data_IF_580849188115
#
_entry.id   IF_580849188115
#
_cell.length_a   1.000
_cell.length_b   1.000
_cell.length_c   1.000
_cell.angle_alpha   90.00
_cell.angle_beta   90.00
_cell.angle_gamma   90.00
#
_symmetry.space_group_name_H-M   'P 1'
#
loop_
_entity.id
_entity.type
_entity.pdbx_description
1 polymer ?
#
# COMPACT_ATOMS: atom_id res chain seq x y z
N UNK A 1 -4.49 70.90 63.66
CA UNK A 1 -4.59 71.00 64.92
C UNK A 1 -6.24 70.53 65.12
N UNK A 2 -6.51 69.29 65.78
CA UNK A 2 -7.18 68.54 66.57
C UNK A 2 -8.61 68.38 66.16
N UNK A 3 -9.27 67.46 65.05
CA UNK A 3 -10.39 66.48 65.25
C UNK A 3 -10.80 67.28 66.33
N UNK A 4 -12.43 66.04 66.80
CA UNK A 4 -13.15 65.56 66.28
C UNK A 4 -14.94 65.27 66.88
N UNK A 5 -15.64 64.47 66.02
CA UNK A 5 -17.15 63.77 66.72
C UNK A 5 -18.07 64.65 66.54
N UNK A 6 -19.38 63.65 66.80
CA UNK A 6 -19.93 62.27 66.48
C UNK A 6 -21.44 62.08 66.19
N UNK A 7 -22.11 61.57 65.59
CA UNK A 7 -22.90 60.25 65.95
C UNK A 7 -24.22 60.01 64.78
N UNK A 8 -24.92 58.72 65.00
CA UNK A 8 -24.43 57.18 65.08
C UNK A 8 -24.91 56.49 63.95
N UNK A 9 -24.26 55.13 63.77
CA UNK A 9 -25.20 53.77 63.67
C UNK A 9 -25.88 53.38 62.98
N UNK A 10 -25.20 51.77 61.79
CA UNK A 10 -26.13 50.85 61.99
C UNK A 10 -25.47 49.68 61.55
N UNK A 11 -25.05 48.44 62.29
CA UNK A 11 -25.22 47.34 62.35
C UNK A 11 -24.41 46.46 61.04
N UNK A 12 -23.25 45.96 61.36
CA UNK A 12 -22.70 44.80 60.93
C UNK A 12 -22.62 43.70 61.63
N UNK A 13 -23.35 42.47 60.91
CA UNK A 13 -22.45 41.12 60.67
C UNK A 13 -22.27 40.53 59.50
N UNK A 14 -21.35 39.02 59.75
CA UNK A 14 -20.94 39.25 59.03
C UNK A 14 -21.33 37.65 58.06
N UNK A 15 -21.83 37.28 56.84
CA UNK A 15 -21.25 35.85 56.37
C UNK A 15 -21.83 35.88 54.74
N UNK A 16 -21.07 36.34 54.04
CA UNK A 16 -20.93 35.89 52.31
C UNK A 16 -19.21 35.54 52.19
N UNK A 17 -18.62 34.31 52.68
CA UNK A 17 -17.19 34.57 52.08
C UNK A 17 -17.48 33.05 52.15
N UNK A 18 -17.88 31.91 51.26
CA UNK A 18 -17.84 30.43 51.39
C UNK A 18 -18.08 29.73 49.83
N UNK A 19 -18.90 30.42 48.92
CA UNK A 19 -19.27 29.90 48.03
C UNK A 19 -18.84 29.93 46.43
N UNK A 20 -18.13 31.01 46.58
CA UNK A 20 -17.57 31.05 45.04
C UNK A 20 -16.34 30.24 44.31
N UNK A 21 -15.36 30.01 45.73
CA UNK A 21 -14.02 29.70 45.30
C UNK A 21 -13.84 28.03 45.49
N UNK A 22 -15.23 27.11 45.63
CA UNK A 22 -15.16 26.04 45.42
C UNK A 22 -15.88 25.48 44.38
N UNK A 23 -16.48 26.28 43.40
CA UNK A 23 -17.28 25.73 42.45
C UNK A 23 -16.49 26.24 40.88
N UNK A 24 -15.30 26.16 40.94
CA UNK A 24 -14.21 26.17 39.73
C UNK A 24 -13.37 24.87 39.87
N UNK A 25 -13.10 24.83 41.09
CA UNK A 25 -11.76 23.88 40.78
C UNK A 25 -12.67 22.37 40.92
N UNK A 26 -13.55 21.84 41.25
CA UNK A 26 -14.20 21.13 40.99
C UNK A 26 -14.89 20.44 39.44
N UNK A 27 -14.59 21.62 38.54
CA UNK A 27 -14.82 21.50 36.99
C UNK A 27 -14.20 20.37 36.02
N UNK A 28 -12.71 20.75 36.92
CA UNK A 28 -11.25 20.68 35.87
C UNK A 28 -10.96 19.44 35.78
N UNK A 29 -11.53 18.32 37.10
CA UNK A 29 -11.48 16.85 37.34
C UNK A 29 -12.94 15.76 36.85
N UNK A 30 -13.06 15.91 34.86
CA UNK A 30 -13.23 14.53 34.77
C UNK A 30 -13.59 15.14 33.26
N UNK A 31 -12.19 15.63 32.34
CA UNK A 31 -12.40 15.22 30.77
C UNK A 31 -12.35 13.78 31.05
N UNK A 32 -13.56 13.17 30.71
CA UNK A 32 -13.69 11.49 30.50
C UNK A 32 -12.94 11.27 29.38
N UNK A 33 -12.11 10.77 29.47
CA UNK A 33 -10.89 10.19 28.28
C UNK A 33 -11.99 9.64 26.92
N UNK A 34 -11.88 9.99 25.93
CA UNK A 34 -12.66 10.04 24.85
C UNK A 34 -12.27 7.70 24.98
N UNK A 35 -13.53 7.56 24.47
CA UNK A 35 -13.70 6.11 24.44
C UNK A 35 -12.76 5.21 23.38
N UNK A 36 -12.14 4.20 24.25
CA UNK A 36 -11.31 3.68 22.95
C UNK A 36 -11.17 4.04 21.67
N UNK A 37 -12.78 3.51 21.05
CA UNK A 37 -13.33 3.22 19.76
C UNK A 37 -13.28 4.91 18.89
N UNK A 38 -13.05 6.07 20.22
CA UNK A 38 -13.29 7.28 19.45
C UNK A 38 -12.25 7.95 19.29
N UNK A 39 -10.77 7.71 19.91
CA UNK A 39 -9.40 6.90 19.72
C UNK A 39 -9.38 6.55 18.59
N UNK A 40 -9.66 5.68 18.44
CA UNK A 40 -9.13 4.49 17.46
C UNK A 40 -9.53 5.21 15.94
N UNK A 41 -10.77 5.70 15.94
CA UNK A 41 -11.60 6.35 14.85
C UNK A 41 -10.69 7.80 14.66
N UNK A 42 -10.66 8.55 15.76
CA UNK A 42 -9.93 9.62 15.41
C UNK A 42 -8.33 9.25 15.16
N UNK A 43 -7.92 8.88 15.44
CA UNK A 43 -6.34 7.69 14.62
C UNK A 43 -6.65 7.86 13.48
N UNK A 44 -7.46 6.65 12.86
CA UNK A 44 -7.31 5.76 11.51
C UNK A 44 -7.81 7.13 10.39
N UNK A 45 -9.07 8.25 11.29
CA UNK A 45 -9.40 9.39 10.05
C UNK A 45 -8.02 10.68 9.58
N UNK A 46 -6.84 10.07 10.60
CA UNK A 46 -6.00 11.29 10.47
C UNK A 46 -4.83 10.99 9.27
N UNK A 47 -4.78 12.42 8.70
CA UNK A 47 -3.41 12.13 7.14
C UNK A 47 -2.34 11.76 7.87
N UNK A 48 -1.42 10.69 7.20
CA UNK A 48 0.02 10.17 7.08
C UNK A 48 0.74 11.53 6.68
N UNK A 49 1.92 11.59 7.63
CA UNK A 49 3.01 12.25 7.09
C UNK A 49 3.82 11.13 6.22
N UNK A 50 3.78 12.05 4.71
CA UNK A 50 4.73 11.16 3.11
C UNK A 50 5.91 11.15 3.34
N UNK A 51 6.66 11.30 4.40
CA UNK A 51 8.01 11.38 4.58
C UNK A 51 8.44 9.82 4.72
N UNK A 52 9.73 9.71 3.89
CA UNK A 52 10.00 8.06 4.00
C UNK A 52 8.99 7.34 3.19
N UNK A 53 7.60 7.66 2.95
CA UNK A 53 6.83 6.49 2.00
C UNK A 53 7.17 6.02 0.74
N UNK A 54 8.26 6.90 0.40
CA UNK A 54 9.39 6.01 -0.78
C UNK A 54 9.89 4.53 -0.12
N UNK A 55 10.37 4.65 1.24
CA UNK A 55 10.98 3.09 1.63
C UNK A 55 9.31 1.93 1.78
N UNK A 56 8.52 2.50 1.33
CA UNK A 56 7.15 1.47 1.52
C UNK A 56 7.15 1.15 0.20
N UNK A 57 7.38 2.44 -0.53
CA UNK A 57 7.03 2.04 -1.82
C UNK A 57 7.95 1.04 -2.73
N UNK A 58 9.21 1.05 -2.15
CA UNK A 58 10.61 0.69 -3.13
C UNK A 58 10.38 -1.09 -2.05
N UNK A 59 9.89 -1.28 -1.12
CA UNK A 59 9.38 -2.74 -0.77
C UNK A 59 8.08 -3.02 -1.61
N UNK A 60 7.33 -2.53 -1.78
CA UNK A 60 6.24 -2.94 -2.77
C UNK A 60 6.91 -2.98 -4.52
N UNK A 61 7.72 -2.31 -4.55
CA UNK A 61 8.73 -2.45 -5.75
C UNK A 61 9.47 -4.07 -5.89
N UNK A 62 9.79 -4.37 -4.85
CA UNK A 62 10.28 -5.48 -4.28
C UNK A 62 9.31 -6.70 -4.57
N UNK A 63 8.27 -6.44 -3.76
CA UNK A 63 7.04 -7.56 -3.90
C UNK A 63 6.35 -7.65 -5.24
N UNK A 64 6.71 -6.83 -6.60
CA UNK A 64 6.26 -6.75 -7.40
C UNK A 64 6.83 -8.06 -8.17
N UNK A 65 8.76 -7.63 -8.60
CA UNK A 65 8.87 -7.97 -8.68
C UNK A 65 9.14 -10.00 -8.84
N UNK A 66 8.73 -9.89 -7.45
CA UNK A 66 8.79 -11.32 -6.46
C UNK A 66 7.77 -11.78 -7.20
N UNK A 67 6.77 -11.04 -6.94
CA UNK A 67 5.17 -12.08 -7.63
C UNK A 67 5.08 -11.75 -9.14
N UNK A 68 5.46 -11.16 -9.92
CA UNK A 68 5.76 -11.24 -10.88
C UNK A 68 6.43 -11.62 -12.33
N UNK A 69 7.59 -12.43 -11.41
CA UNK A 69 8.24 -13.57 -11.59
C UNK A 69 7.80 -14.78 -11.48
N UNK A 70 7.32 -15.36 -9.93
CA UNK A 70 6.40 -16.46 -9.90
C UNK A 70 5.43 -16.53 -10.90
N UNK A 71 4.55 -15.77 -11.00
CA UNK A 71 3.35 -16.05 -11.70
C UNK A 71 4.07 -16.19 -12.92
N UNK A 72 4.43 -15.09 -13.91
CA UNK A 72 5.25 -15.07 -15.06
C UNK A 72 5.81 -17.10 -15.39
N UNK A 73 6.46 -16.94 -14.55
CA UNK A 73 7.50 -18.50 -14.27
C UNK A 73 6.43 -19.93 -14.04
N UNK A 74 5.08 -19.73 -13.80
CA UNK A 74 4.50 -20.40 -13.11
C UNK A 74 3.13 -20.60 -14.53
N UNK A 75 2.71 -19.51 -15.11
CA UNK A 75 1.37 -19.10 -15.63
C UNK A 75 2.10 -18.73 -17.09
N UNK A 76 2.91 -18.14 -17.56
CA UNK A 76 3.44 -17.59 -18.54
C UNK A 76 2.65 -16.04 -18.88
N UNK A 77 1.91 -14.90 -17.91
CA UNK A 77 1.77 -14.09 -17.46
C UNK A 77 2.02 -12.81 -16.24
N UNK A 78 2.36 -11.92 -16.74
CA UNK A 78 2.76 -10.75 -15.73
C UNK A 78 1.02 -10.25 -14.69
N UNK A 79 1.11 -10.47 -13.57
CA UNK A 79 0.01 -9.42 -12.86
C UNK A 79 -0.22 -8.14 -12.43
N UNK A 80 1.29 -7.51 -12.66
CA UNK A 80 1.44 -6.09 -12.46
C UNK A 80 1.69 -5.46 -13.68
N UNK A 81 3.13 -5.86 -14.46
CA UNK A 81 2.82 -5.59 -16.12
C UNK A 81 2.17 -5.73 -17.39
N UNK A 82 1.46 -4.76 -16.92
CA UNK A 82 0.51 -4.56 -18.53
C UNK A 82 1.00 -4.52 -19.90
N UNK A 83 2.30 -3.85 -20.24
CA UNK A 83 2.55 -4.04 -21.37
C UNK A 83 3.05 -5.00 -22.31
N UNK A 84 3.85 -6.05 -21.13
CA UNK A 84 3.99 -7.56 -22.29
C UNK A 84 2.29 -8.04 -22.16
N UNK A 85 1.60 -8.13 -21.33
CA UNK A 85 0.36 -8.44 -21.58
C UNK A 85 -0.54 -8.64 -22.86
N UNK A 86 -0.36 -6.87 -22.81
CA UNK A 86 -1.18 -6.77 -24.11
C UNK A 86 -0.65 -6.61 -25.44
N UNK A 87 0.91 -7.43 -25.46
CA UNK A 87 1.83 -7.86 -26.68
C UNK A 87 1.08 -9.40 -26.66
N UNK A 88 0.81 -10.25 -25.84
CA UNK A 88 0.60 -11.37 -25.55
C UNK A 88 -1.18 -11.53 -25.96
N UNK A 89 -1.73 -10.77 -25.74
CA UNK A 89 -3.26 -10.44 -26.13
C UNK A 89 -3.13 -10.45 -27.82
N UNK A 90 -2.06 -9.28 -28.16
CA UNK A 90 -2.46 -9.06 -29.63
C UNK A 90 -2.00 -10.28 -30.18
N UNK A 91 -1.02 -11.05 -30.05
CA UNK A 91 -0.51 -12.49 -30.92
C UNK A 91 -1.20 -13.47 -30.14
N UNK A 92 -2.21 -13.27 -29.69
CA UNK A 92 -3.34 -14.80 -29.71
C UNK A 92 -3.89 -14.96 -30.82
N UNK A 93 -4.41 -14.26 -31.68
CA UNK A 93 -5.02 -14.50 -33.12
C UNK A 93 -3.98 -15.17 -33.59
N UNK A 94 -2.55 -14.87 -34.04
CA UNK A 94 -1.80 -15.55 -34.52
C UNK A 94 -1.12 -16.68 -34.47
N UNK A 95 -0.48 -16.76 -32.94
CA UNK A 95 -0.27 -17.94 -32.68
C UNK A 95 -0.33 -18.53 -31.53
N UNK A 96 -1.79 -19.21 -31.79
CA UNK A 96 -2.64 -19.87 -30.80
C UNK A 96 -2.74 -21.55 -31.74
N UNK A 97 -2.29 -21.75 -33.18
CA UNK A 97 -2.14 -22.71 -33.55
C UNK A 97 -0.99 -23.04 -33.69
N UNK A 98 0.37 -22.84 -33.61
CA UNK A 98 1.43 -22.77 -33.77
C UNK A 98 2.37 -22.73 -32.67
N UNK A 99 1.85 -22.42 -31.10
CA UNK A 99 2.53 -22.48 -29.76
C UNK A 99 2.49 -23.27 -29.03
N UNK A 100 3.57 -23.57 -28.26
CA UNK A 100 3.44 -24.77 -27.00
C UNK A 100 2.82 -24.03 -25.81
N UNK A 101 1.98 -22.87 -26.06
CA UNK A 101 1.11 -22.22 -24.67
C UNK A 101 -0.20 -21.71 -26.02
N UNK A 102 -1.45 -22.83 -25.72
CA UNK A 102 -2.00 -21.95 -26.93
C UNK A 102 -3.47 -21.42 -26.09
N UNK A 103 -3.26 -20.81 -24.88
CA UNK A 103 -4.00 -20.07 -24.29
C UNK A 103 -3.80 -18.71 -23.33
N UNK A 104 -2.43 -18.46 -23.29
CA UNK A 104 -1.45 -17.54 -22.59
C UNK A 104 -2.20 -16.32 -22.82
N UNK A 105 -2.67 -15.78 -24.46
CA UNK A 105 -3.56 -14.30 -24.39
C UNK A 105 -4.53 -14.46 -23.29
N UNK A 106 -5.49 -15.35 -23.22
CA UNK A 106 -6.70 -15.28 -22.78
C UNK A 106 -6.41 -14.77 -21.17
N UNK A 107 -5.10 -15.47 -20.70
CA UNK A 107 -4.86 -15.27 -19.32
C UNK A 107 -4.02 -13.68 -19.06
N UNK A 108 -3.41 -13.24 -20.20
CA UNK A 108 -2.60 -11.61 -20.38
C UNK A 108 -4.41 -10.68 -20.65
N UNK A 109 -5.68 -10.98 -21.45
CA UNK A 109 -6.62 -10.55 -21.07
C UNK A 109 -7.10 -10.23 -19.93
N UNK A 110 -7.20 -11.68 -19.24
CA UNK A 110 -7.72 -11.45 -17.66
C UNK A 110 -7.05 -10.70 -16.53
N UNK A 111 -6.13 -10.83 -16.83
CA UNK A 111 -4.94 -9.97 -16.09
C UNK A 111 -4.98 -8.39 -16.06
N UNK A 112 -5.28 -7.77 -17.53
CA UNK A 112 -5.42 -6.59 -17.95
C UNK A 112 -6.77 -6.18 -17.55
N UNK A 113 -8.00 -7.26 -17.87
CA UNK A 113 -9.07 -6.56 -17.04
C UNK A 113 -9.53 -6.03 -15.68
N UNK A 114 -8.87 -7.28 -15.16
CA UNK A 114 -8.61 -7.32 -13.32
C UNK A 114 -7.71 -6.11 -12.90
N UNK A 115 -6.75 -6.13 -13.77
CA UNK A 115 -5.78 -5.15 -13.36
C UNK A 115 -6.42 -3.64 -13.68
N UNK A 116 -7.73 -3.31 -14.48
CA UNK A 116 -7.93 -1.78 -14.39
C UNK A 116 -9.44 -1.77 -13.74
N UNK A 117 -9.95 -2.99 -13.41
CA UNK A 117 -11.29 -2.66 -12.18
C UNK A 117 -10.57 -2.46 -10.81
N UNK A 118 -9.37 -3.24 -10.88
CA UNK A 118 -8.67 -2.90 -9.41
C UNK A 118 -8.19 -1.29 -9.37
N UNK A 119 -7.59 -0.61 -10.49
CA UNK A 119 -7.91 0.56 -10.73
C UNK A 119 -8.91 1.49 -10.38
N UNK A 120 -9.91 0.85 -10.83
CA UNK A 120 -10.98 1.71 -10.94
C UNK A 120 -11.14 1.68 -9.22
N UNK A 121 -11.38 0.67 -8.88
CA UNK A 121 -11.60 0.25 -7.31
C UNK A 121 -10.89 0.85 -6.05
N UNK A 122 -9.71 0.98 -6.42
CA UNK A 122 -8.76 1.68 -5.34
C UNK A 122 -8.89 3.14 -5.97
N UNK A 123 -8.98 3.38 -6.92
CA UNK A 123 -9.18 5.42 -7.12
C UNK A 123 -10.39 5.78 -6.75
N UNK A 124 -11.59 4.66 -6.25
CA UNK A 124 -12.45 5.42 -5.80
C UNK A 124 -12.60 4.89 -4.21
N UNK A 125 -11.98 4.24 -3.68
CA UNK A 125 -11.87 3.87 -2.43
C UNK A 125 -10.71 5.08 -1.69
N UNK A 126 -9.64 5.68 -2.44
CA UNK A 126 -8.86 6.65 -2.32
C UNK A 126 -9.87 7.81 -2.26
N UNK A 127 -10.54 7.96 -3.50
CA UNK A 127 -11.44 9.54 -3.07
C UNK A 127 -12.38 9.66 -2.42
N UNK A 128 -13.24 8.03 -1.94
CA UNK A 128 -14.01 8.32 -0.55
C UNK A 128 -13.73 8.60 0.63
N UNK A 129 -12.37 8.09 0.79
CA UNK A 129 -12.14 7.98 1.98
C UNK A 129 -10.71 8.92 2.53
N UNK A 130 -10.15 9.60 1.72
CA UNK A 130 -9.12 10.38 1.55
C UNK A 130 -8.27 9.41 1.07
N UNK A 131 -7.24 10.69 0.16
CA UNK A 131 -5.88 9.08 -0.36
C UNK A 131 -4.74 8.96 0.67
N UNK A 132 -4.48 10.57 1.62
CA UNK A 132 -3.48 9.97 2.81
C UNK A 132 -4.36 10.05 3.79
N UNK A 133 -5.67 9.72 3.93
CA UNK A 133 -6.06 8.71 5.51
C UNK A 133 -5.89 7.71 5.90
N UNK A 134 -4.79 7.84 6.93
CA UNK A 134 -4.60 6.33 7.82
C UNK A 134 -5.40 5.33 7.41
N UNK A 135 -6.65 5.14 7.91
CA UNK A 135 -7.73 4.13 7.60
C UNK A 135 -7.62 3.79 5.78
N UNK A 136 -7.74 4.80 5.11
CA UNK A 136 -7.18 4.55 3.37
C UNK A 136 -6.27 3.52 3.29
N UNK A 137 -5.05 4.11 3.46
CA UNK A 137 -3.60 3.21 3.24
C UNK A 137 -3.90 1.62 4.20
N UNK A 138 -4.19 1.88 5.43
CA UNK A 138 -4.55 0.60 5.93
C UNK A 138 -5.26 -0.04 5.37
N UNK A 139 -6.81 0.11 5.35
CA UNK A 139 -7.59 -0.64 4.43
C UNK A 139 -6.91 -1.32 2.69
N UNK A 140 -6.61 -0.51 1.90
CA UNK A 140 -5.72 -1.11 0.64
C UNK A 140 -4.85 -1.95 0.86
N UNK A 141 -3.71 -1.44 1.98
CA UNK A 141 -2.51 -3.01 1.91
C UNK A 141 -3.19 -4.02 2.63
N UNK A 142 -4.20 -3.79 3.41
CA UNK A 142 -4.70 -4.91 4.24
C UNK A 142 -5.61 -5.99 3.34
N UNK A 143 -6.27 -5.49 2.07
CA UNK A 143 -7.06 -5.95 1.01
C UNK A 143 -5.98 -6.32 0.56
N UNK A 144 -5.34 -5.73 -0.13
CA UNK A 144 -3.73 -6.34 -0.93
C UNK A 144 -3.20 -7.60 -0.36
N UNK A 145 -2.94 -7.07 1.14
CA UNK A 145 -2.30 -8.54 1.55
C UNK A 145 -2.75 -9.76 1.51
N UNK A 146 -4.34 -9.94 2.08
CA UNK A 146 -5.12 -10.38 2.31
C UNK A 146 -5.41 -11.83 0.82
N UNK A 147 -5.55 -10.86 0.04
CA UNK A 147 -6.08 -11.03 -1.69
C UNK A 147 -4.40 -11.91 -2.40
N UNK A 148 -3.47 -11.76 -1.45
CA UNK A 148 -2.14 -12.31 -1.70
C UNK A 148 -2.39 -13.58 -0.98
N UNK A 149 -2.50 -13.59 0.17
CA UNK A 149 -2.48 -15.13 1.30
C UNK A 149 -3.86 -16.07 0.66
N UNK A 150 -5.00 -15.22 0.40
CA UNK A 150 -5.89 -16.23 -0.47
C UNK A 150 -5.30 -17.16 -1.57
N UNK A 151 -4.62 -16.17 -2.64
CA UNK A 151 -4.11 -17.08 -3.45
C UNK A 151 -3.21 -18.06 -3.30
N UNK A 152 -2.11 -17.64 -2.32
CA UNK A 152 -1.22 -18.78 -1.63
C UNK A 152 -2.07 -19.71 -0.94
N UNK A 153 -3.09 -19.63 -0.03
CA UNK A 153 -3.79 -20.79 0.36
C UNK A 153 -4.50 -21.58 -0.41
N UNK A 154 -5.06 -20.89 -1.72
CA UNK A 154 -5.68 -21.57 -3.08
C UNK A 154 -5.12 -22.52 -3.37
N UNK A 155 -3.25 -22.03 -3.79
CA UNK A 155 -2.33 -23.04 -4.74
C UNK A 155 -1.50 -24.01 -3.62
N UNK A 156 -1.53 -23.60 -2.13
CA UNK A 156 -1.14 -24.53 -1.25
C UNK A 156 -1.90 -25.88 -0.87
N UNK A 157 -3.54 -25.34 -1.03
CA UNK A 157 -4.67 -26.28 -1.08
C UNK A 157 -4.72 -27.43 -2.29
N UNK A 158 -4.04 -27.00 -3.14
CA UNK A 158 -3.56 -27.80 -4.58
C UNK A 158 -5.43 -27.79 -5.58
N UNK A 159 -5.83 -26.57 -5.23
CA UNK A 159 -7.24 -26.33 -5.87
C UNK A 159 -6.63 -25.93 -7.31
N UNK A 160 -4.80 -25.36 -7.08
CA UNK A 160 -4.23 -24.62 -8.92
C UNK A 160 -3.26 -25.36 -8.67
N UNK A 161 -2.78 -25.70 -9.60
CA UNK A 161 -1.40 -25.77 -9.77
C UNK A 161 -0.39 -24.96 -9.61
N UNK A 162 0.15 -25.66 -8.42
CA UNK A 162 1.06 -24.83 -8.01
C UNK A 162 2.65 -25.25 -8.43
N UNK A 163 2.70 -26.46 -9.62
CA UNK A 163 3.94 -26.68 -9.43
C UNK A 163 4.24 -26.18 -11.20
N UNK A 164 5.87 -26.00 -10.74
CA UNK A 164 6.46 -24.99 -11.92
C UNK A 164 7.01 -26.05 -12.74
N UNK A 165 6.77 -27.58 -12.82
CA UNK A 165 7.67 -28.62 -13.50
C UNK A 165 7.08 -29.13 -14.61
N UNK A 166 5.56 -29.22 -14.65
CA UNK A 166 4.37 -29.37 -15.35
C UNK A 166 4.02 -28.27 -16.25
N UNK A 167 4.31 -28.23 -17.73
CA UNK A 167 3.60 -27.63 -18.87
C UNK A 167 2.41 -28.68 -18.73
N UNK A 168 1.34 -27.85 -18.27
CA UNK A 168 0.17 -28.25 -18.40
C UNK A 168 -0.42 -28.33 -19.83
N UNK A 169 -0.37 -29.20 -20.58
CA UNK A 169 -1.10 -28.49 -22.09
C UNK A 169 -2.68 -28.26 -22.04
N UNK A 170 -3.05 -28.67 -20.41
CA UNK A 170 -5.00 -28.46 -20.37
C UNK A 170 -5.34 -27.52 -19.95
N UNK A 171 -6.14 -27.03 -20.48
CA UNK A 171 -6.92 -25.43 -20.63
C UNK A 171 -7.27 -25.79 -18.58
N UNK A 172 -6.95 -25.26 -17.82
CA UNK A 172 -7.02 -25.19 -16.31
C UNK A 172 -7.59 -23.79 -16.15
N UNK A 173 -9.10 -23.31 -16.58
CA UNK A 173 -9.42 -22.20 -16.27
C UNK A 173 -9.31 -21.80 -13.97
N UNK A 174 -8.98 -22.89 -14.09
CA UNK A 174 -8.34 -22.51 -12.56
C UNK A 174 -7.32 -21.58 -12.00
N UNK A 175 -6.85 -21.43 -13.27
CA UNK A 175 -5.18 -20.96 -13.16
C UNK A 175 -5.71 -19.24 -13.43
N UNK A 176 -6.88 -18.72 -13.60
CA UNK A 176 -7.31 -17.47 -13.98
C UNK A 176 -7.72 -16.87 -12.63
N UNK A 177 -8.01 -17.94 -11.40
CA UNK A 177 -8.40 -17.51 -10.14
C UNK A 177 -7.13 -16.29 -9.75
N UNK A 178 -5.99 -17.19 -9.30
CA UNK A 178 -4.76 -16.41 -8.49
C UNK A 178 -4.33 -15.55 -9.94
N UNK A 179 -4.24 -15.39 -10.99
CA UNK A 179 -4.20 -14.15 -11.72
C UNK A 179 -5.12 -12.96 -11.72
N UNK A 180 -6.34 -13.18 -12.00
CA UNK A 180 -7.40 -11.93 -11.65
C UNK A 180 -7.08 -11.46 -10.31
N UNK A 181 -6.91 -12.23 -9.41
CA UNK A 181 -6.98 -11.80 -7.75
C UNK A 181 -5.71 -11.00 -7.52
N UNK A 182 -4.57 -11.47 -8.17
CA UNK A 182 -3.19 -11.09 -7.75
C UNK A 182 -2.82 -9.68 -8.59
N UNK A 183 -3.83 -9.44 -10.15
CA UNK A 183 -3.83 -8.80 -10.67
C UNK A 183 -4.50 -6.83 -10.52
N UNK A 184 -6.06 -7.75 -9.82
CA UNK A 184 -6.66 -6.99 -8.80
C UNK A 184 -6.12 -6.08 -7.89
N UNK A 185 -5.41 -6.51 -6.76
CA UNK A 185 -4.60 -6.35 -6.14
C UNK A 185 -3.42 -5.31 -6.19
N UNK A 186 -2.99 -6.22 -7.15
CA UNK A 186 -1.60 -5.19 -7.83
C UNK A 186 -2.29 -3.64 -8.64
N UNK A 187 -3.28 -3.36 -8.40
CA UNK A 187 -3.38 -1.82 -8.78
C UNK A 187 -3.61 -1.08 -7.52
N UNK A 188 -3.47 -1.69 -6.33
CA UNK A 188 -3.66 -0.62 -4.94
C UNK A 188 -2.69 0.07 -4.91
N UNK A 189 -1.34 -0.46 -5.39
CA UNK A 189 -0.25 -0.38 -4.69
C UNK A 189 0.36 0.89 -5.86
N UNK A 190 -0.39 0.96 -6.96
CA UNK A 190 -0.43 1.79 -8.17
C UNK A 190 -0.99 3.16 -7.74
N UNK A 191 -2.18 2.88 -7.09
CA UNK A 191 -3.09 4.21 -6.97
C UNK A 191 -2.36 4.70 -5.53
N UNK A 192 -1.92 3.91 -4.46
CA UNK A 192 -1.07 4.09 -3.46
C UNK A 192 0.12 5.00 -3.66
N UNK A 193 0.67 4.87 -4.20
CA UNK A 193 2.07 5.73 -4.84
C UNK A 193 1.83 6.92 -5.40
N UNK A 194 0.84 6.76 -6.18
CA UNK A 194 0.44 8.28 -6.72
C UNK A 194 -0.41 9.24 -5.66
N UNK A 195 -1.15 8.42 -4.47
CA UNK A 195 -1.31 9.14 -3.74
C UNK A 195 -0.84 9.92 -2.54
N UNK A 196 0.21 9.09 -2.71
CA UNK A 196 1.58 9.64 -1.83
C UNK A 196 2.63 10.51 -2.33
N UNK A 197 2.45 10.92 -3.46
CA UNK A 197 3.25 11.71 -4.13
C UNK A 197 4.73 11.07 -4.71
N UNK A 198 4.99 9.52 -4.47
CA UNK A 198 5.64 9.31 -5.14
C UNK A 198 5.81 8.41 -6.24
N UNK A 199 5.09 8.94 -7.45
CA UNK A 199 4.30 8.20 -8.47
C UNK A 199 5.49 7.88 -9.63
N UNK A 200 6.83 8.03 -8.68
CA UNK A 200 8.20 7.33 -9.55
C UNK A 200 8.68 5.77 -9.52
N UNK A 201 8.52 5.54 -8.06
CA UNK A 201 8.23 4.48 -7.30
C UNK A 201 8.25 3.32 -7.88
N UNK A 202 6.31 2.91 -8.15
CA UNK A 202 6.08 1.96 -8.44
C UNK A 202 5.54 1.91 -9.89
N UNK A 203 6.49 1.75 -10.75
CA UNK A 203 6.58 1.72 -12.36
C UNK A 203 6.14 0.31 -12.85
N UNK A 204 4.93 0.38 -12.67
CA UNK A 204 4.32 -0.78 -13.96
C UNK A 204 4.62 -0.39 -15.76
N UNK A 205 5.59 0.33 -15.39
CA UNK A 205 6.25 1.02 -16.59
C UNK A 205 7.75 0.99 -16.51
N UNK A 206 8.80 0.08 -16.24
CA UNK A 206 9.70 -0.18 -15.62
C UNK A 206 10.44 0.97 -17.51
N UNK A 207 10.23 0.79 -18.76
CA UNK A 207 10.96 1.41 -20.05
C UNK A 207 10.99 2.93 -19.56
N UNK A 208 9.92 3.29 -18.57
CA UNK A 208 9.90 5.07 -18.81
C UNK A 208 10.93 4.96 -17.47
N UNK A 209 10.85 4.28 -16.74
CA UNK A 209 11.86 5.01 -15.62
C UNK A 209 13.49 4.32 -16.12
N UNK A 210 13.92 3.44 -16.77
CA UNK A 210 15.15 3.60 -17.51
C UNK A 210 15.32 4.60 -18.14
N UNK A 211 14.51 4.98 -19.23
CA UNK A 211 14.84 6.40 -20.04
C UNK A 211 15.07 7.33 -19.31
N UNK A 212 14.11 7.53 -17.94
CA UNK A 212 14.20 8.90 -16.96
C UNK A 212 15.94 8.39 -16.21
N UNK A 213 16.37 6.92 -16.49
CA UNK A 213 17.87 7.33 -15.87
C UNK A 213 19.17 7.40 -16.51
N UNK A 214 18.55 6.98 -17.32
CA UNK A 214 19.05 6.67 -18.80
C UNK A 214 19.90 8.04 -19.35
N UNK A 215 18.65 9.20 -19.43
CA UNK A 215 18.67 10.14 -20.10
C UNK A 215 19.07 11.72 -19.35
N UNK A 216 19.13 11.22 -17.76
CA UNK A 216 19.28 11.96 -16.61
C UNK A 216 20.56 12.61 -17.02
N UNK A 217 20.69 14.32 -17.18
CA UNK A 217 22.00 14.81 -17.53
C UNK A 217 22.39 15.19 -16.01
N UNK A 218 22.58 14.81 -15.05
CA UNK A 218 23.05 14.75 -13.85
C UNK A 218 23.21 13.04 -13.45
N UNK A 219 23.05 11.95 -14.36
CA UNK A 219 23.43 10.82 -14.10
C UNK A 219 25.04 10.39 -13.34
N UNK A 220 26.04 11.19 -13.68
CA UNK A 220 27.18 11.58 -12.68
C UNK A 220 27.15 12.06 -11.71
N UNK A 221 26.05 12.96 -11.20
CA UNK A 221 26.12 13.40 -10.22
C UNK A 221 26.57 13.28 -8.94
N UNK A 222 26.59 13.71 -7.98
CA UNK A 222 26.54 12.70 -6.60
C UNK A 222 24.83 12.25 -5.87
N UNK A 223 25.03 11.04 -5.30
CA UNK A 223 24.31 10.70 -5.19
C UNK A 223 22.66 11.84 -4.09
N UNK A 224 23.69 12.70 -3.48
CA UNK A 224 22.76 13.70 -2.85
C UNK A 224 22.01 14.79 -3.53
N UNK A 225 22.45 14.74 -5.05
CA UNK A 225 22.09 15.91 -5.91
C UNK A 225 20.37 15.90 -6.28
N UNK A 226 20.11 14.63 -6.50
CA UNK A 226 19.08 14.31 -7.13
C UNK A 226 18.07 12.78 -6.55
N UNK A 227 17.27 13.31 -5.71
CA UNK A 227 16.32 12.03 -4.93
C UNK A 227 15.39 10.90 -5.61
N UNK A 228 14.87 11.53 -6.83
CA UNK A 228 14.30 10.98 -7.55
C UNK A 228 15.00 10.10 -8.56
N UNK A 229 16.08 10.27 -9.09
CA UNK A 229 17.14 9.83 -9.87
C UNK A 229 17.43 8.39 -8.82
N UNK A 230 17.71 8.33 -7.69
CA UNK A 230 18.04 7.53 -6.62
C UNK A 230 17.02 6.53 -6.25
N UNK A 231 15.98 7.07 -5.79
CA UNK A 231 14.67 6.64 -5.93
C UNK A 231 14.31 5.62 -6.83
N UNK A 232 14.08 6.20 -8.31
CA UNK A 232 14.35 5.82 -9.76
C UNK A 232 15.10 3.78 -9.83
N UNK A 233 16.25 4.75 -9.91
CA UNK A 233 17.12 3.60 -9.97
C UNK A 233 17.23 2.69 -9.15
N UNK A 234 16.99 2.58 -7.32
CA UNK A 234 16.40 1.78 -6.20
C UNK A 234 15.45 1.15 -6.66
N UNK A 235 14.43 1.50 -7.15
CA UNK A 235 12.54 0.73 -7.37
C UNK A 235 13.18 -0.12 -8.58
N UNK A 236 13.66 -0.05 -9.31
CA UNK A 236 14.11 -0.73 -10.68
C UNK A 236 15.29 -2.30 -9.99
N UNK A 237 16.33 -1.70 -9.15
CA UNK A 237 17.04 -2.79 -8.48
C UNK A 237 15.60 -3.43 -7.55
N UNK A 238 15.36 -2.97 -6.87
CA UNK A 238 14.17 -4.23 -5.95
C UNK A 238 13.51 -4.66 -6.79
N UNK A 239 12.92 -4.32 -7.76
CA UNK A 239 12.10 -5.14 -8.92
C UNK A 239 13.33 -6.37 -9.47
N UNK A 240 14.10 -5.87 -9.79
CA UNK A 240 15.32 -7.00 -10.11
C UNK A 240 15.71 -7.92 -9.14
N UNK A 241 16.04 -7.61 -8.10
CA UNK A 241 16.00 -8.02 -7.05
C UNK A 241 15.11 -8.82 -6.40
N UNK A 242 13.76 -8.27 -6.40
CA UNK A 242 12.65 -9.48 -6.02
C UNK A 242 12.17 -10.48 -7.34
N UNK A 243 12.66 -10.37 -8.35
CA UNK A 243 12.15 -11.01 -9.24
C UNK A 243 13.23 -12.32 -9.57
N UNK A 244 14.56 -11.90 -8.94
CA UNK A 244 15.59 -13.04 -8.94
C UNK A 244 15.25 -13.71 -7.77
N UNK A 245 15.10 -13.36 -6.47
CA UNK A 245 14.47 -14.06 -5.76
C UNK A 245 13.50 -15.02 -5.53
N UNK A 246 12.29 -14.21 -6.80
CA UNK A 246 11.25 -15.59 -6.83
C UNK A 246 11.85 -16.70 -7.44
N UNK A 247 12.39 -16.26 -8.79
CA UNK A 247 13.23 -17.01 -9.41
C UNK A 247 13.71 -18.82 -8.85
N UNK A 248 14.86 -18.05 -7.86
CA UNK A 248 15.87 -19.09 -6.66
C UNK A 248 14.67 -19.54 -6.06
N UNK A 249 13.81 -19.17 -5.06
CA UNK A 249 12.82 -19.50 -4.44
C UNK A 249 11.83 -20.75 -4.76
N UNK A 250 11.66 -20.23 -6.44
CA UNK A 250 10.71 -21.05 -7.58
C UNK A 250 11.52 -22.57 -7.64
N UNK A 251 13.10 -22.16 -8.07
CA UNK A 251 13.77 -23.33 -8.26
C UNK A 251 14.07 -24.03 -7.50
N UNK A 252 14.13 -23.67 -6.20
CA UNK A 252 14.71 -24.77 -5.04
C UNK A 252 13.41 -25.60 -4.33
N UNK A 253 12.56 -24.72 -4.47
CA UNK A 253 11.06 -25.21 -3.93
C UNK A 253 10.01 -26.25 -4.79
N UNK A 254 10.40 -25.67 -6.06
CA UNK A 254 9.87 -26.37 -6.86
C UNK A 254 8.12 -25.63 -7.22
N UNK A 255 7.92 -24.95 -6.24
CA UNK A 255 6.41 -24.73 -5.91
C UNK A 255 6.38 -23.22 -5.40
N UNK A 256 5.45 -22.26 -6.28
CA UNK A 256 5.21 -20.83 -6.37
C UNK A 256 4.58 -20.57 -4.85
N UNK A 257 3.86 -20.90 -4.32
CA UNK A 257 3.24 -20.53 -2.88
C UNK A 257 4.26 -20.20 -1.90
N UNK A 258 5.59 -20.74 -1.83
CA UNK A 258 6.18 -20.12 -1.02
C UNK A 258 6.16 -18.05 -0.97
N UNK A 259 6.71 -18.00 -2.70
CA UNK A 259 6.52 -16.48 -2.90
C UNK A 259 5.73 -15.33 -2.31
N UNK A 260 4.51 -16.20 -1.83
CA UNK A 260 3.32 -15.37 -2.15
C UNK A 260 3.22 -15.47 -0.52
N UNK A 261 3.48 -16.56 0.10
CA UNK A 261 3.20 -16.00 1.78
C UNK A 261 4.70 -15.28 1.78
N UNK A 262 5.42 -15.47 1.55
CA UNK A 262 6.63 -14.16 1.54
C UNK A 262 6.10 -12.75 1.55
N UNK A 263 5.67 -12.78 0.25
CA UNK A 263 5.20 -11.25 -0.60
C UNK A 263 3.81 -10.90 0.27
N UNK A 264 3.13 -11.68 0.53
CA UNK A 264 1.67 -11.12 1.47
C UNK A 264 2.18 -11.32 3.19
N UNK A 265 3.32 -11.66 3.58
CA UNK A 265 3.51 -11.68 4.87
C UNK A 265 4.23 -10.06 4.89
N UNK A 266 5.47 -10.31 3.31
CA UNK A 266 5.62 -7.99 4.03
C UNK A 266 4.82 -7.16 3.63
N UNK A 267 3.15 -7.78 3.12
CA UNK A 267 2.23 -6.27 2.49
C UNK A 267 1.88 -6.65 4.41
N UNK A 268 1.75 -7.52 5.08
CA UNK A 268 1.02 -7.52 6.15
C UNK A 268 1.97 -6.46 7.20
N UNK A 269 3.48 -6.74 6.90
CA UNK A 269 4.10 -5.65 7.54
C UNK A 269 4.01 -4.25 7.49
N UNK A 270 3.85 -4.25 6.41
CA UNK A 270 3.50 -2.90 5.94
C UNK A 270 1.78 -2.18 5.88
N UNK A 271 1.06 -3.01 5.91
CA UNK A 271 -0.26 -2.77 6.62
C UNK A 271 -0.11 -1.84 8.03
N UNK A 272 0.85 -2.92 8.91
CA UNK A 272 1.25 -2.54 10.51
C UNK A 272 1.62 -1.39 10.51
N UNK A 273 2.71 -1.34 9.68
CA UNK A 273 3.92 0.10 9.61
C UNK A 273 2.86 1.24 9.56
N UNK A 274 1.56 1.39 8.50
CA UNK A 274 0.79 2.15 8.21
C UNK A 274 0.13 2.63 9.20
N UNK A 275 -0.20 1.39 10.36
CA UNK A 275 -1.09 1.42 11.43
C UNK A 275 -0.45 2.40 12.55
N UNK A 276 1.03 2.53 12.45
CA UNK A 276 1.55 2.90 13.16
C UNK A 276 2.27 4.13 12.57
N UNK A 277 1.80 4.75 11.18
CA UNK A 277 2.99 5.46 11.08
C UNK A 277 2.48 7.21 11.74
N UNK A 278 3.31 7.76 11.32
CA UNK A 278 3.59 9.27 12.04
C UNK A 278 2.22 10.10 11.45
N UNK A 279 1.39 10.73 12.20
CA UNK A 279 0.33 11.54 11.73
C UNK A 279 1.53 12.95 10.72
N UNK A 280 0.60 13.71 9.67
CA UNK A 280 1.47 14.70 8.75
C UNK A 280 1.08 16.34 10.20
N UNK A 281 2.46 16.35 10.49
CA UNK A 281 3.03 18.11 11.46
C UNK A 281 2.22 18.96 10.45
N UNK A 282 1.27 19.87 10.84
CA UNK A 282 0.87 21.13 10.75
C UNK A 282 1.82 22.27 11.44
N UNK A 283 2.93 22.40 10.39
CA UNK A 283 3.75 23.69 10.95
C UNK A 283 3.11 24.86 10.45
N UNK A 284 2.89 25.44 12.17
CA UNK A 284 2.08 26.66 11.68
C UNK A 284 3.39 27.62 11.56
N UNK A 285 3.23 27.94 10.46
CA UNK A 285 3.77 29.66 10.12
C UNK A 285 3.17 30.69 10.14
#
# INVERSE_FOLDING_TARGET
MTMPESHPQSNGSPDQRSDESVSTEEGRLRQKRPPASDRLRSHLRQEVNTDHADLIMLTCSFISGLVDSTIYNAYGTFVSMQTGNTIFVGLGPSTSRTTSKPYGWAKSLTSIVCFCLGCLFFSRLARYSGPLRRVTLVASFALQSVIIMVVAAIIQAGVVNGALDTINTDIMWKDEVPISLLSFQAAGQIIGSRALGVSEIPSVVLTSMLCDIASDPNIAAPLTSNVKRNRRALAFTCILVGAIVGGYIGQATGRMQFDLWIAGGIKVLITMAWFFWPEKRVELV
#
